data_IF_390469307545
#
_entry.id   IF_390469307545
#
_cell.length_a   1.000
_cell.length_b   1.000
_cell.length_c   1.000
_cell.angle_alpha   90.00
_cell.angle_beta   90.00
_cell.angle_gamma   90.00
#
_symmetry.space_group_name_H-M   'P 1'
#
loop_
_entity.id
_entity.type
_entity.pdbx_description
1 polymer ?
#
# COMPACT_ATOMS: atom_id res chain seq x y z
N UNK A 1 7.88 15.30 21.10
CA UNK A 1 7.47 13.54 20.68
C UNK A 1 8.55 13.44 19.75
N UNK A 2 9.96 13.16 19.29
CA UNK A 2 10.00 12.16 18.06
C UNK A 2 10.17 10.91 17.29
N UNK A 3 10.31 10.84 16.21
CA UNK A 3 10.28 9.49 15.49
C UNK A 3 11.09 8.94 16.04
N UNK A 4 11.52 7.69 16.13
CA UNK A 4 12.70 7.02 17.04
C UNK A 4 12.72 5.99 15.78
N UNK A 5 11.70 5.15 15.05
CA UNK A 5 11.77 4.28 14.35
C UNK A 5 10.79 4.08 13.49
N UNK A 6 10.87 3.81 12.13
CA UNK A 6 9.92 3.41 10.85
C UNK A 6 10.43 1.98 10.40
N UNK A 7 9.42 1.01 10.74
CA UNK A 7 9.11 -0.70 10.54
C UNK A 7 7.97 -0.44 9.09
N UNK A 8 8.50 -1.17 8.28
CA UNK A 8 7.49 -1.30 7.06
C UNK A 8 7.27 -2.75 6.68
N UNK A 9 7.31 -3.59 6.86
CA UNK A 9 6.68 -5.20 6.12
C UNK A 9 5.36 -4.90 5.17
N UNK A 10 5.79 -5.76 4.70
CA UNK A 10 4.28 -7.08 4.00
C UNK A 10 3.63 -7.56 4.42
N UNK A 11 1.81 -7.66 4.82
CA UNK A 11 0.95 -8.34 4.91
C UNK A 11 0.22 -8.79 4.53
N UNK A 12 -0.26 -10.22 4.82
CA UNK A 12 -1.11 -10.64 3.67
C UNK A 12 -2.59 -10.33 4.53
N UNK A 13 -3.84 -9.83 4.41
CA UNK A 13 -5.26 -9.50 4.63
C UNK A 13 -6.36 -9.94 4.35
N UNK A 14 -5.97 -10.61 2.92
CA UNK A 14 -7.38 -11.20 2.47
C UNK A 14 -7.96 -12.22 2.84
N UNK A 15 -9.08 -12.35 3.78
CA UNK A 15 -9.77 -13.80 4.32
C UNK A 15 -9.52 -14.71 3.30
N UNK A 16 -9.51 -15.70 4.37
CA UNK A 16 -9.17 -16.95 3.84
C UNK A 16 -10.98 -18.03 4.25
N UNK A 17 -11.80 -17.25 3.97
CA UNK A 17 -13.28 -17.79 4.51
C UNK A 17 -13.38 -19.50 4.14
N UNK A 18 -13.29 -20.47 5.21
CA UNK A 18 -13.77 -21.81 5.33
C UNK A 18 -14.94 -21.60 4.21
N UNK A 19 -16.22 -21.14 4.59
CA UNK A 19 -17.49 -21.37 4.61
C UNK A 19 -18.10 -21.21 3.81
N UNK A 20 -18.91 -21.63 2.42
CA UNK A 20 -19.62 -21.12 1.33
C UNK A 20 -20.00 -19.53 1.15
N UNK A 21 -19.98 -18.84 0.80
CA UNK A 21 -20.87 -17.47 0.82
C UNK A 21 -22.30 -17.66 0.70
N UNK A 22 -23.14 -16.88 1.26
CA UNK A 22 -24.56 -16.81 0.69
C UNK A 22 -24.56 -16.48 -0.03
N UNK A 23 -24.16 -15.34 -0.47
CA UNK A 23 -24.05 -15.04 -2.52
C UNK A 23 -23.38 -15.17 -2.89
N UNK A 24 -23.21 -15.61 -4.20
CA UNK A 24 -22.24 -15.97 -4.77
C UNK A 24 -21.37 -14.67 -5.16
N UNK A 25 -20.34 -14.28 -6.02
CA UNK A 25 -19.55 -13.23 -6.92
C UNK A 25 -20.15 -13.26 -7.78
N UNK A 26 -20.36 -11.45 -8.15
CA UNK A 26 -20.79 -11.43 -9.12
C UNK A 26 -19.62 -11.42 -10.24
N UNK A 27 -18.65 -11.42 -9.90
CA UNK A 27 -17.38 -10.91 -11.08
C UNK A 27 -17.34 -12.91 -11.34
N UNK A 28 -17.66 -14.11 -11.05
CA UNK A 28 -18.52 -14.78 -11.79
C UNK A 28 -19.22 -15.28 -12.74
N UNK A 29 -20.10 -13.70 -13.05
CA UNK A 29 -21.46 -13.83 -13.59
C UNK A 29 -21.93 -13.46 -15.22
N UNK A 30 -20.80 -12.41 -15.25
CA UNK A 30 -20.22 -11.57 -16.23
C UNK A 30 -18.78 -11.30 -16.25
N UNK A 31 -18.23 -11.19 -17.50
CA UNK A 31 -16.92 -10.35 -17.69
C UNK A 31 -17.20 -8.70 -17.49
N UNK A 32 -16.16 -8.60 -16.92
CA UNK A 32 -15.97 -7.04 -17.04
C UNK A 32 -14.56 -6.58 -17.88
N UNK A 33 -15.31 -5.57 -18.77
CA UNK A 33 -14.52 -4.77 -19.51
C UNK A 33 -13.47 -4.03 -19.13
N UNK A 34 -12.10 -4.04 -19.11
CA UNK A 34 -10.95 -3.82 -18.62
C UNK A 34 -10.23 -2.84 -19.68
N UNK A 35 -8.88 -1.87 -19.54
CA UNK A 35 -8.57 -1.44 -20.06
C UNK A 35 -7.44 -2.38 -20.76
N UNK A 36 -7.23 -3.25 -20.27
CA UNK A 36 -5.74 -4.46 -21.27
C UNK A 36 -6.81 -5.06 -22.09
N UNK A 37 -8.65 -5.42 -21.68
CA UNK A 37 -9.43 -6.42 -22.73
C UNK A 37 -9.12 -6.06 -24.02
N UNK A 38 -8.45 -4.96 -24.62
CA UNK A 38 -8.65 -4.31 -26.08
C UNK A 38 -7.42 -5.39 -26.58
N UNK A 39 -6.57 -6.19 -25.70
CA UNK A 39 -5.56 -7.56 -26.42
C UNK A 39 -5.97 -8.99 -26.02
N UNK A 40 -5.97 -9.38 -27.07
CA UNK A 40 -7.06 -10.78 -26.89
C UNK A 40 -6.31 -12.21 -26.67
N UNK A 41 -4.62 -11.73 -26.20
CA UNK A 41 -3.84 -12.49 -25.54
C UNK A 41 -4.14 -12.31 -23.88
N UNK A 42 -4.87 -11.46 -23.19
CA UNK A 42 -5.26 -11.30 -21.93
C UNK A 42 -6.78 -11.69 -21.77
N UNK A 43 -7.24 -12.75 -22.74
CA UNK A 43 -9.10 -12.81 -22.40
C UNK A 43 -8.98 -13.91 -21.78
N UNK A 44 -9.91 -13.29 -20.98
CA UNK A 44 -11.46 -12.91 -20.56
C UNK A 44 -11.87 -15.04 -19.35
N UNK A 45 -10.80 -15.65 -19.01
CA UNK A 45 -10.84 -16.93 -18.10
C UNK A 45 -10.19 -16.81 -16.78
N UNK A 46 -9.33 -15.73 -16.68
CA UNK A 46 -7.79 -15.90 -16.16
C UNK A 46 -8.08 -14.60 -14.77
N UNK A 47 -8.69 -14.48 -13.66
CA UNK A 47 -8.79 -13.62 -13.02
C UNK A 47 -8.94 -11.84 -13.18
N UNK A 48 -8.10 -11.37 -12.24
CA UNK A 48 -8.30 -9.94 -11.92
C UNK A 48 -6.71 -9.86 -12.75
N UNK A 49 -6.72 -9.92 -14.31
CA UNK A 49 -5.53 -9.05 -14.59
C UNK A 49 -5.31 -8.02 -14.47
N UNK A 50 -5.82 -6.72 -14.28
CA UNK A 50 -5.15 -5.41 -13.85
C UNK A 50 -4.37 -5.67 -12.35
N UNK A 51 -4.74 -6.48 -11.74
CA UNK A 51 -4.26 -6.44 -10.30
C UNK A 51 -3.11 -7.25 -10.20
N UNK A 52 -1.74 -6.65 -8.86
CA UNK A 52 -0.80 -7.54 -9.15
C UNK A 52 -1.25 -8.71 -7.57
N UNK A 53 -0.53 -9.44 -7.19
CA UNK A 53 -0.34 -10.57 -6.71
C UNK A 53 0.37 -9.74 -5.15
N UNK A 54 0.13 -8.49 -4.86
CA UNK A 54 1.13 -8.18 -3.91
C UNK A 54 0.17 -7.94 -2.69
N UNK A 55 0.95 -8.77 -1.47
CA UNK A 55 0.67 -8.10 -0.13
C UNK A 55 -0.09 -6.41 0.27
N UNK A 56 -0.02 -6.19 0.89
CA UNK A 56 -0.27 -5.13 1.82
C UNK A 56 0.99 -4.47 2.47
N UNK A 57 1.23 -2.78 2.23
CA UNK A 57 2.40 -2.60 3.58
C UNK A 57 1.45 -2.21 4.60
N UNK A 58 2.63 -2.73 5.43
CA UNK A 58 2.01 -2.31 7.19
C UNK A 58 3.34 -1.11 7.52
N UNK A 59 2.87 -0.43 8.28
CA UNK A 59 3.75 0.95 8.63
C UNK A 59 3.64 0.79 9.85
N UNK A 60 4.66 0.79 10.44
CA UNK A 60 4.43 1.20 12.30
C UNK A 60 5.37 2.25 12.40
N UNK A 61 5.32 3.20 13.21
CA UNK A 61 5.92 4.19 13.25
C UNK A 61 6.29 4.29 14.92
N UNK A 62 7.09 4.01 15.30
CA UNK A 62 7.76 4.14 16.90
C UNK A 62 8.09 5.50 17.18
N UNK A 63 7.47 6.32 18.29
CA UNK A 63 7.89 7.36 19.07
C UNK A 63 9.39 7.14 20.16
N UNK A 64 9.85 8.31 20.81
CA UNK A 64 11.00 7.70 21.88
C UNK A 64 10.20 7.27 22.79
N UNK A 65 9.21 7.64 23.48
CA UNK A 65 8.15 7.15 24.77
C UNK A 65 8.04 5.75 24.50
N UNK A 66 7.92 5.23 23.78
CA UNK A 66 7.50 4.07 23.04
C UNK A 66 6.35 3.48 22.42
N UNK A 67 5.62 5.26 22.35
CA UNK A 67 4.42 5.06 21.78
C UNK A 67 4.62 4.51 20.47
N UNK A 68 3.20 4.17 19.79
CA UNK A 68 3.03 3.71 18.28
C UNK A 68 2.18 3.69 17.94
N UNK A 69 2.44 4.16 16.35
CA UNK A 69 1.64 4.34 15.67
C UNK A 69 1.71 3.47 14.04
N UNK A 70 -0.17 2.89 13.56
CA UNK A 70 -0.10 1.71 12.88
C UNK A 70 -0.86 2.32 11.80
N UNK A 71 -0.20 2.07 10.52
CA UNK A 71 -0.65 2.32 8.97
C UNK A 71 -0.68 1.22 7.70
N UNK A 72 -1.92 1.61 7.33
CA UNK A 72 -1.60 -0.03 6.49
C UNK A 72 -2.01 0.54 4.82
N UNK A 73 -1.79 0.31 3.82
CA UNK A 73 -2.01 0.45 2.74
C UNK A 73 -2.52 -0.72 1.13
N UNK A 74 -2.32 0.12 -0.19
CA UNK A 74 -2.04 -0.93 -1.45
C UNK A 74 -0.52 -1.26 -1.38
N UNK A 75 -0.22 -2.03 -2.64
CA UNK A 75 1.15 -2.16 -3.43
C UNK A 75 1.99 -2.55 -2.44
N UNK A 76 1.98 -3.43 -1.49
CA UNK A 76 3.37 -3.65 -0.72
C UNK A 76 4.65 -3.84 -1.50
N UNK A 77 4.55 -4.53 -2.70
CA UNK A 77 5.85 -4.77 -2.75
C UNK A 77 6.47 -3.46 -2.71
N UNK A 78 6.36 -2.11 -4.28
CA UNK A 78 6.95 -1.10 -4.31
C UNK A 78 6.78 -0.49 -2.95
N UNK A 79 5.89 -0.06 -2.45
CA UNK A 79 5.19 1.04 -1.22
C UNK A 79 6.06 0.86 -0.03
N UNK A 80 6.47 -0.39 0.20
CA UNK A 80 7.30 -1.16 0.84
C UNK A 80 8.92 -0.43 0.95
N UNK A 81 9.21 -0.51 -0.09
CA UNK A 81 10.83 0.11 -0.62
C UNK A 81 10.43 1.35 -0.81
N UNK A 82 9.64 2.17 -0.98
CA UNK A 82 9.63 3.87 -0.85
C UNK A 82 9.28 4.35 0.06
N UNK A 83 8.74 3.44 1.51
CA UNK A 83 8.80 3.92 2.59
C UNK A 83 10.20 3.89 3.37
N UNK A 84 11.11 2.35 3.43
CA UNK A 84 11.82 2.01 3.93
C UNK A 84 13.09 3.05 3.45
N UNK A 85 13.23 3.19 2.24
CA UNK A 85 14.54 3.40 1.61
C UNK A 85 14.45 4.98 1.32
N UNK A 86 13.37 5.55 1.20
CA UNK A 86 12.93 7.24 0.21
C UNK A 86 12.27 7.70 1.79
N UNK A 87 11.61 7.33 2.21
CA UNK A 87 10.99 8.29 3.23
C UNK A 87 11.87 8.54 4.95
N UNK A 88 11.90 6.95 5.05
CA UNK A 88 11.78 6.75 6.75
C UNK A 88 13.52 7.70 6.91
N UNK A 89 14.57 7.41 6.04
CA UNK A 89 15.85 8.25 6.69
C UNK A 89 15.32 9.66 6.83
N UNK A 90 14.70 10.20 6.32
CA UNK A 90 14.25 12.06 6.34
C UNK A 90 13.74 12.25 7.54
N UNK A 91 12.60 10.99 7.97
CA UNK A 91 11.63 11.25 9.11
C UNK A 91 11.65 10.98 10.10
N UNK A 92 12.72 9.66 10.43
CA UNK A 92 13.37 9.87 11.71
C UNK A 92 14.01 10.62 12.16
N UNK A 93 13.40 11.07 13.77
CA UNK A 93 14.26 12.24 14.69
C UNK A 93 13.41 13.25 14.17
N UNK A 94 12.25 13.59 13.38
CA UNK A 94 11.54 14.64 13.40
C UNK A 94 10.49 14.46 14.49
N UNK A 95 9.67 15.50 14.19
CA UNK A 95 8.49 15.75 15.69
C UNK A 95 7.29 14.89 15.30
N UNK A 96 7.23 13.95 15.80
CA UNK A 96 6.00 13.26 15.36
C UNK A 96 4.34 13.48 15.22
N UNK A 97 4.49 15.07 15.66
CA UNK A 97 2.93 15.67 16.01
C UNK A 97 2.94 16.43 14.78
N UNK A 98 4.38 16.81 14.49
CA UNK A 98 4.31 18.28 13.04
C UNK A 98 3.94 17.41 11.39
N UNK A 99 2.89 16.59 11.60
CA UNK A 99 1.62 16.04 10.30
C UNK A 99 2.19 17.14 9.23
N UNK A 100 1.93 18.34 8.78
CA UNK A 100 1.68 18.45 7.94
C UNK A 100 3.46 19.39 7.26
N UNK A 101 4.01 19.42 8.13
CA UNK A 101 5.78 19.61 7.89
C UNK A 101 6.17 18.11 7.53
N UNK A 102 5.70 16.66 7.66
CA UNK A 102 6.28 16.21 7.72
C UNK A 102 5.53 15.49 5.61
N UNK A 103 4.45 15.57 5.89
CA UNK A 103 3.77 15.80 4.56
C UNK A 103 4.16 16.26 3.71
N UNK A 104 4.34 17.55 3.72
CA UNK A 104 5.12 18.70 3.09
C UNK A 104 6.57 18.01 2.39
N UNK A 105 7.13 17.35 3.57
CA UNK A 105 8.63 16.87 2.52
C UNK A 105 8.43 15.57 2.29
N UNK A 106 7.59 14.61 2.30
CA UNK A 106 7.17 13.59 2.13
C UNK A 106 7.32 14.09 0.29
N UNK A 107 5.48 14.84 -0.55
CA UNK A 107 5.63 15.57 -1.12
C UNK A 107 6.64 16.13 -1.87
N UNK A 108 7.88 16.80 -1.24
CA UNK A 108 8.75 17.19 -1.74
C UNK A 108 10.05 16.42 -2.48
N UNK A 109 9.75 15.28 -1.10
CA UNK A 109 10.89 14.76 -1.34
C UNK A 109 10.93 13.08 -2.80
N UNK A 110 9.52 13.49 -2.90
CA UNK A 110 9.14 12.38 -4.40
C UNK A 110 8.98 13.04 -5.38
N UNK A 111 9.08 14.35 -5.50
CA UNK A 111 8.54 15.11 -6.50
C UNK A 111 8.99 14.35 -7.92
N UNK A 112 10.39 14.19 -8.43
CA UNK A 112 10.92 12.83 -9.42
C UNK A 112 9.70 11.63 -9.89
N UNK A 113 9.18 11.20 -9.10
CA UNK A 113 8.65 10.04 -9.37
C UNK A 113 6.98 10.06 -8.44
N UNK A 114 6.42 11.23 -8.63
CA UNK A 114 5.25 10.72 -7.44
C UNK A 114 4.55 11.68 -8.09
N UNK A 115 3.71 12.76 -7.25
CA UNK A 115 2.32 13.89 -7.55
C UNK A 115 1.30 13.12 -8.18
N UNK A 116 1.27 12.02 -8.88
CA UNK A 116 -0.12 10.93 -8.70
C UNK A 116 0.25 9.84 -7.65
N UNK A 117 -1.03 8.55 -8.28
CA UNK A 117 -0.79 7.38 -7.94
C UNK A 117 0.98 6.57 -8.36
N UNK A 118 0.72 5.32 -7.83
CA UNK A 118 1.58 4.45 -8.22
C UNK A 118 1.83 3.67 -9.39
#
# INVERSE_FOLDING_TARGET
MKIKEIRVVEIELNPKPTTTPRTPSRSRTYQLNRPITRYPSFNRKEGHVSYSEWKRPACIVTAEDGTWGFGISLYGGPVTRIISDHFAPFLVGENCMATEKLWDMMVRLSAAFGATGL
#
